data_IF_545908422482
#
_entry.id   IF_545908422482
#
_cell.length_a   1.000
_cell.length_b   1.000
_cell.length_c   1.000
_cell.angle_alpha   90.00
_cell.angle_beta   90.00
_cell.angle_gamma   90.00
#
_symmetry.space_group_name_H-M   'P 1'
#
loop_
_entity.id
_entity.type
_entity.pdbx_description
1 polymer ?
#
# COMPACT_ATOMS: atom_id res chain seq x y z
N UNK A 1 -72.08 13.83 -13.17
CA UNK A 1 -69.97 14.60 -13.53
C UNK A 1 -69.96 15.44 -12.65
N UNK A 2 -69.04 14.37 -11.36
CA UNK A 2 -67.82 14.98 -10.74
C UNK A 2 -66.70 14.01 -10.41
N UNK A 3 -65.47 14.76 -10.50
CA UNK A 3 -64.46 14.00 -11.26
C UNK A 3 -63.61 13.44 -9.94
N UNK A 4 -62.19 13.21 -10.43
CA UNK A 4 -60.82 13.79 -9.56
C UNK A 4 -60.56 12.87 -8.80
N UNK A 5 -59.70 11.25 -9.33
CA UNK A 5 -58.20 11.08 -9.12
C UNK A 5 -57.88 11.16 -7.96
N UNK A 6 -56.52 10.98 -7.40
CA UNK A 6 -56.19 9.67 -6.40
C UNK A 6 -55.38 10.16 -4.77
N UNK A 7 -55.44 8.90 -4.30
CA UNK A 7 -54.66 9.11 -3.32
C UNK A 7 -53.34 9.35 -3.28
N UNK A 8 -52.42 9.78 -2.70
CA UNK A 8 -50.75 10.50 -2.47
C UNK A 8 -50.15 9.14 -1.91
N UNK A 9 -49.60 8.43 -2.60
CA UNK A 9 -48.51 7.57 -1.99
C UNK A 9 -47.48 8.37 -1.29
N UNK A 10 -46.95 8.12 0.42
CA UNK A 10 -46.18 8.43 0.69
C UNK A 10 -44.96 7.02 0.46
N UNK A 11 -43.78 8.51 0.06
CA UNK A 11 -42.76 7.97 -0.09
C UNK A 11 -41.95 7.50 1.06
N UNK A 12 -41.47 6.05 1.04
CA UNK A 12 -40.51 5.84 2.28
C UNK A 12 -38.98 6.00 2.44
N UNK A 13 -38.56 6.83 3.31
CA UNK A 13 -37.09 7.30 3.04
C UNK A 13 -36.77 6.01 4.28
N UNK A 14 -35.75 5.41 3.60
CA UNK A 14 -34.99 4.68 4.23
C UNK A 14 -33.54 4.99 4.22
N UNK A 15 -32.76 5.14 5.29
CA UNK A 15 -31.43 5.04 6.02
C UNK A 15 -31.15 3.76 6.71
N UNK A 16 -29.96 3.60 5.49
CA UNK A 16 -28.58 3.25 6.29
C UNK A 16 -27.91 2.57 5.54
N UNK A 17 -26.37 3.35 5.29
CA UNK A 17 -25.76 2.47 4.61
C UNK A 17 -24.86 1.52 5.35
N UNK A 18 -24.92 -0.16 4.68
CA UNK A 18 -23.69 -0.16 5.56
C UNK A 18 -22.52 0.23 5.86
N UNK A 19 -22.36 0.44 7.26
CA UNK A 19 -20.76 0.18 7.61
C UNK A 19 -19.70 -0.29 6.97
N UNK A 20 -18.51 -0.18 6.62
CA UNK A 20 -17.42 -0.35 5.62
C UNK A 20 -16.96 -1.53 7.34
N UNK A 21 -17.36 -2.85 7.04
CA UNK A 21 -16.00 -3.52 7.90
C UNK A 21 -15.15 -3.27 7.85
N UNK A 22 -13.98 -3.00 8.67
CA UNK A 22 -12.63 -3.35 9.14
C UNK A 22 -12.12 -4.24 7.85
N UNK A 23 -11.34 -3.97 7.25
CA UNK A 23 -10.35 -5.16 6.83
C UNK A 23 -9.37 -5.61 7.96
N UNK A 24 -9.70 -7.59 7.96
CA UNK A 24 -9.37 -8.00 8.91
C UNK A 24 -7.61 -8.21 9.04
N UNK A 25 -7.11 -7.84 10.08
CA UNK A 25 -5.57 -7.90 10.01
C UNK A 25 -5.37 -8.75 9.16
N UNK A 26 -4.63 -8.79 7.83
CA UNK A 26 -4.09 -10.26 7.37
C UNK A 26 -2.72 -9.89 8.16
N UNK A 27 -2.74 -11.20 9.34
CA UNK A 27 -1.67 -11.35 9.62
C UNK A 27 -0.68 -11.97 8.65
N UNK A 28 0.43 -10.99 8.16
CA UNK A 28 1.33 -11.06 7.10
C UNK A 28 1.86 -12.88 7.01
N UNK A 29 1.08 -12.99 5.70
CA UNK A 29 1.69 -14.52 5.06
C UNK A 29 3.32 -14.25 4.99
N UNK A 30 4.02 -14.95 6.10
CA UNK A 30 5.16 -15.68 5.79
C UNK A 30 5.11 -16.92 4.91
N UNK A 31 4.42 -16.60 3.37
CA UNK A 31 3.92 -17.14 2.34
C UNK A 31 5.72 -17.73 2.00
N UNK A 32 6.76 -18.54 2.25
CA UNK A 32 8.01 -19.41 2.44
C UNK A 32 7.78 -19.07 0.48
N UNK A 33 8.29 -17.71 -0.04
CA UNK A 33 8.70 -17.54 -1.10
C UNK A 33 10.79 -17.48 -0.73
N UNK A 34 10.90 -18.53 -1.22
CA UNK A 34 12.45 -18.57 -0.43
C UNK A 34 13.14 -18.02 -0.89
N UNK A 35 13.28 -16.78 -0.09
CA UNK A 35 14.34 -16.28 -0.06
C UNK A 35 13.93 -14.83 -0.77
N UNK A 36 12.77 -14.21 -0.84
CA UNK A 36 12.23 -12.94 -0.68
C UNK A 36 12.81 -12.48 0.77
N UNK A 37 12.12 -11.37 0.72
CA UNK A 37 12.47 -10.22 1.88
C UNK A 37 11.75 -9.11 1.97
N UNK A 38 10.78 -8.72 3.01
CA UNK A 38 9.97 -7.53 2.31
C UNK A 38 9.82 -6.48 3.26
N UNK A 39 9.69 -5.26 2.54
CA UNK A 39 9.81 -4.33 3.27
C UNK A 39 8.42 -4.09 3.94
N UNK A 40 8.31 -3.88 5.28
CA UNK A 40 6.95 -3.25 6.00
C UNK A 40 6.56 -2.20 6.17
N UNK A 41 5.34 -1.76 6.34
CA UNK A 41 5.02 -0.30 7.29
C UNK A 41 5.32 -0.04 8.43
N UNK A 42 5.95 0.14 9.15
CA UNK A 42 6.76 0.66 10.71
C UNK A 42 5.30 1.55 11.11
N UNK A 43 4.50 2.19 10.48
CA UNK A 43 3.37 3.30 10.66
C UNK A 43 1.92 2.86 9.86
N UNK A 44 0.88 3.16 10.65
CA UNK A 44 -0.41 2.94 9.59
C UNK A 44 -0.56 4.57 8.72
N UNK A 45 -0.65 4.43 7.30
CA UNK A 45 -0.75 5.16 6.88
C UNK A 45 -1.71 5.06 5.55
N UNK A 46 -1.17 5.81 4.24
CA UNK A 46 -1.78 5.78 3.29
C UNK A 46 -0.26 5.89 1.90
N UNK A 47 -0.33 4.84 1.73
CA UNK A 47 1.37 3.98 0.60
C UNK A 47 0.38 5.14 -0.21
N UNK A 48 2.06 6.07 -0.30
CA UNK A 48 2.44 6.67 -1.73
C UNK A 48 3.96 6.69 -2.48
N UNK A 49 3.81 6.31 -3.92
CA UNK A 49 5.27 5.90 -4.82
C UNK A 49 5.98 6.76 -4.50
N UNK A 50 5.44 8.21 -4.66
CA UNK A 50 6.33 9.41 -4.85
C UNK A 50 6.17 10.17 -3.67
N UNK A 51 6.82 11.39 -3.35
CA UNK A 51 6.43 12.20 -2.75
C UNK A 51 5.85 13.05 -2.99
N UNK A 52 4.21 13.82 -1.87
CA UNK A 52 3.90 14.67 -2.53
C UNK A 52 4.44 16.09 -1.84
N UNK A 53 4.15 16.98 -2.82
CA UNK A 53 4.00 17.98 -2.59
C UNK A 53 3.80 19.30 -3.08
N UNK A 54 3.12 19.95 -2.29
CA UNK A 54 1.99 20.99 -2.51
C UNK A 54 1.07 20.54 -3.31
N UNK A 55 0.36 19.01 -2.98
CA UNK A 55 -1.26 18.42 -3.44
C UNK A 55 -0.19 17.65 -4.81
N UNK A 56 0.80 17.56 -5.54
CA UNK A 56 1.09 16.72 -6.37
C UNK A 56 2.16 15.76 -6.56
N UNK A 57 1.48 15.09 -6.80
CA UNK A 57 2.46 13.23 -6.40
C UNK A 57 3.75 13.43 -7.35
N UNK A 58 4.57 13.17 -6.60
CA UNK A 58 5.88 13.32 -7.38
C UNK A 58 6.56 12.15 -8.04
N UNK A 59 7.54 12.15 -8.74
CA UNK A 59 7.99 10.69 -9.72
C UNK A 59 8.01 9.63 -8.48
N UNK A 60 7.59 8.28 -8.91
CA UNK A 60 8.35 7.18 -7.95
C UNK A 60 9.62 7.27 -8.33
N UNK A 61 10.12 6.71 -6.45
CA UNK A 61 11.55 6.96 -6.61
C UNK A 61 12.32 5.41 -7.47
N UNK A 62 11.58 4.10 -7.44
CA UNK A 62 11.53 2.97 -7.41
C UNK A 62 10.35 2.17 -8.05
N UNK A 63 10.53 1.50 -9.12
CA UNK A 63 9.93 0.61 -9.66
C UNK A 63 10.18 -0.99 -9.61
N UNK A 64 8.99 -1.43 -10.25
CA UNK A 64 9.38 -2.89 -10.30
C UNK A 64 10.44 -3.45 -11.12
N UNK A 65 11.45 -4.17 -10.83
CA UNK A 65 13.08 -4.74 -11.48
C UNK A 65 14.30 -3.72 -10.68
N UNK A 66 13.57 -2.47 -10.27
CA UNK A 66 14.67 -1.29 -9.94
C UNK A 66 15.57 -1.84 -8.71
N UNK A 67 17.45 -1.87 -8.75
CA UNK A 67 18.10 -2.24 -7.80
C UNK A 67 17.50 -1.36 -6.47
N UNK A 68 17.70 -2.06 -5.26
CA UNK A 68 18.12 -0.78 -4.53
C UNK A 68 18.93 -0.92 -2.80
N UNK A 69 19.25 0.05 -2.47
CA UNK A 69 20.37 -0.33 -1.20
C UNK A 69 19.55 -0.25 0.11
N UNK A 70 19.86 -0.87 1.24
CA UNK A 70 19.63 -0.93 2.30
C UNK A 70 19.66 0.52 2.85
N UNK A 71 18.69 1.17 3.34
CA UNK A 71 18.66 2.35 3.80
C UNK A 71 18.16 3.87 2.21
N UNK A 72 17.75 3.17 1.56
CA UNK A 72 17.33 3.39 0.57
C UNK A 72 15.77 4.14 0.57
N UNK A 73 15.23 5.35 0.54
CA UNK A 73 14.11 5.43 0.36
C UNK A 73 13.06 4.79 -0.55
N UNK A 74 12.21 4.07 -0.66
CA UNK A 74 11.87 3.31 -1.35
C UNK A 74 10.31 3.63 -2.06
N UNK A 75 9.54 4.20 -0.62
CA UNK A 75 7.94 4.68 -0.92
C UNK A 75 8.10 5.50 0.29
N UNK A 76 6.85 6.26 0.46
CA UNK A 76 6.15 6.69 1.33
C UNK A 76 4.96 6.61 2.12
N UNK A 77 4.88 6.81 3.30
CA UNK A 77 3.57 6.87 4.02
C UNK A 77 2.69 7.87 4.27
N UNK A 78 1.79 8.47 3.89
CA UNK A 78 1.19 10.00 4.52
C UNK A 78 0.06 9.58 5.54
N UNK A 79 0.12 10.46 6.58
CA UNK A 79 -0.30 10.15 7.77
C UNK A 79 -1.04 11.77 8.18
N UNK A 80 -1.95 12.14 7.86
CA UNK A 80 -2.25 13.52 8.39
C UNK A 80 -1.99 14.33 7.94
N UNK A 81 -1.36 14.43 6.71
CA UNK A 81 -0.71 15.21 5.83
C UNK A 81 0.48 14.86 5.74
N UNK A 82 1.38 14.43 6.99
CA UNK A 82 2.75 14.02 7.14
C UNK A 82 3.07 13.08 6.52
N UNK A 83 4.34 13.73 5.18
CA UNK A 83 4.67 12.27 4.64
C UNK A 83 5.73 11.82 5.65
N UNK A 84 6.27 10.26 5.74
CA UNK A 84 7.04 9.23 6.41
C UNK A 84 7.93 8.88 4.89
N UNK A 85 9.02 9.09 4.99
CA UNK A 85 9.88 8.21 3.84
C UNK A 85 9.95 6.69 4.75
N UNK A 86 9.69 5.87 3.23
CA UNK A 86 10.38 4.67 4.12
C UNK A 86 11.55 3.92 3.42
N UNK A 87 12.35 3.50 4.39
CA UNK A 87 13.48 2.87 3.93
C UNK A 87 13.50 1.31 3.91
N UNK A 88 14.31 0.73 2.43
CA UNK A 88 14.43 -0.34 2.63
C UNK A 88 15.90 -1.32 3.44
N UNK A 89 15.04 -1.84 4.01
CA UNK A 89 16.48 -2.60 5.49
C UNK A 89 17.19 -3.94 4.46
N UNK A 90 16.94 -3.83 3.61
CA UNK A 90 17.68 -4.94 3.19
C UNK A 90 17.87 -4.51 1.26
N UNK A 91 19.05 -4.85 0.61
CA UNK A 91 19.68 -4.49 -0.20
C UNK A 91 19.51 -5.31 -1.40
N UNK A 92 18.89 -5.39 -2.65
CA UNK A 92 18.41 -5.89 -3.94
C UNK A 92 17.78 -5.26 -4.91
N UNK A 93 16.89 -6.28 -5.75
CA UNK A 93 15.80 -5.78 -6.89
C UNK A 93 14.42 -6.01 -6.13
N UNK A 94 13.61 -4.61 -6.14
CA UNK A 94 12.54 -4.75 -6.02
C UNK A 94 11.62 -5.74 -7.17
N UNK A 95 11.06 -6.68 -6.69
CA UNK A 95 10.22 -7.92 -7.44
C UNK A 95 8.71 -6.91 -7.76
N UNK A 96 8.15 -6.66 -6.28
CA UNK A 96 6.67 -6.39 -6.85
C UNK A 96 5.98 -5.37 -6.01
N UNK A 97 5.52 -4.12 -5.91
CA UNK A 97 4.39 -3.59 -4.84
C UNK A 97 3.49 -4.63 -4.37
N UNK A 98 3.08 -5.04 -3.30
CA UNK A 98 2.04 -5.57 -2.74
C UNK A 98 1.00 -4.43 -2.43
N UNK A 99 1.16 -3.35 -2.17
CA UNK A 99 0.44 -2.20 -2.29
C UNK A 99 0.24 -1.12 -3.07
N UNK A 100 -1.26 -0.41 -3.51
CA UNK A 100 -0.86 0.40 -4.73
C UNK A 100 -0.53 1.73 -3.99
N UNK A 101 -0.55 2.53 -5.01
CA UNK A 101 -0.53 3.98 -4.84
C UNK A 101 -2.03 4.56 -3.80
N UNK A 102 -2.35 5.34 -3.04
CA UNK A 102 -3.41 5.26 -2.28
C UNK A 102 -3.64 4.54 -1.58
N UNK A 103 -3.66 3.32 -1.29
CA UNK A 103 -4.03 2.01 -0.77
C UNK A 103 -3.62 2.96 1.06
N UNK A 104 -4.50 2.17 1.68
CA UNK A 104 -4.42 2.39 2.99
C UNK A 104 -3.51 1.08 3.64
N UNK A 105 -2.42 1.06 4.32
CA UNK A 105 -1.78 0.18 5.13
C UNK A 105 -1.62 0.07 6.57
N UNK A 106 -1.92 -0.72 7.17
CA UNK A 106 -1.47 -1.36 8.55
C UNK A 106 -0.19 -1.04 9.11
N UNK A 107 0.02 -1.37 10.46
CA UNK A 107 1.49 -1.42 10.78
C UNK A 107 1.80 -2.75 11.15
N UNK A 108 3.12 -3.40 9.89
CA UNK A 108 3.63 -4.45 9.99
C UNK A 108 3.28 -5.19 8.28
N UNK A 109 2.15 -4.41 8.12
CA UNK A 109 1.99 -4.97 6.71
C UNK A 109 3.24 -4.73 5.68
N UNK A 110 3.26 -6.21 4.73
CA UNK A 110 4.18 -5.41 4.08
C UNK A 110 3.83 -5.21 2.50
N UNK A 111 4.55 -3.83 2.04
CA UNK A 111 4.68 -3.03 1.15
C UNK A 111 5.24 -3.43 -0.41
N UNK A 112 6.37 -4.09 -0.01
CA UNK A 112 7.31 -4.20 -1.35
C UNK A 112 8.06 -5.87 -0.34
N UNK A 113 7.82 -6.62 -2.05
CA UNK A 113 8.87 -7.76 -2.01
C UNK A 113 9.97 -7.78 -2.79
N UNK A 114 11.45 -7.65 -2.20
CA UNK A 114 12.81 -7.51 -2.45
C UNK A 114 13.01 -8.86 -2.70
N UNK A 115 13.90 -8.96 -4.03
CA UNK A 115 15.06 -10.29 -3.99
C UNK A 115 16.16 -9.77 -3.38
N UNK A 116 16.79 -10.53 -2.62
CA UNK A 116 18.01 -9.91 -2.29
C UNK A 116 19.27 -9.97 -3.27
N UNK A 117 20.06 -9.47 -3.54
CA UNK A 117 21.65 -9.36 -3.90
C UNK A 117 22.44 -9.56 -2.98
N UNK A 118 23.05 -10.83 -3.20
CA UNK A 118 24.33 -11.09 -2.31
C UNK A 118 25.44 -10.96 -3.20
N UNK A 119 26.12 -9.79 -3.51
CA UNK A 119 27.36 -9.49 -4.07
C UNK A 119 28.42 -10.69 -3.59
N UNK A 120 28.74 -11.07 -3.00
CA UNK A 120 29.76 -12.13 -2.47
C UNK A 120 29.64 -13.25 -2.46
N UNK A 121 28.38 -13.84 -3.34
CA UNK A 121 28.67 -15.21 -3.61
C UNK A 121 28.73 -15.94 -4.52
N UNK A 122 29.65 -15.12 -5.64
CA UNK A 122 30.21 -14.99 -7.15
C UNK A 122 31.98 -15.05 -7.22
N UNK A 123 32.11 -15.26 -5.57
CA UNK A 123 33.33 -14.94 -5.25
C UNK A 123 34.21 -16.33 -4.55
N UNK A 124 33.50 -17.23 -4.30
CA UNK A 124 33.65 -18.59 -3.27
C UNK A 124 33.23 -20.16 -4.90
N UNK A 125 33.11 -19.96 -6.06
CA UNK A 125 33.08 -20.64 -7.14
C UNK A 125 34.16 -20.65 -7.73
N UNK A 126 35.24 -20.65 -7.57
CA UNK A 126 36.74 -19.97 -8.71
C UNK A 126 37.91 -20.48 -7.91
#
# INVERSE_FOLDING_TARGET
MFDSLPPASLAAIAPSAPVAAPPAAADGEEGVDEGLQYVTAPRVGIMRRGRQVKGKTGKPLVAEGSEIKKGQVVCYLEQLGTQLAIESEHAGEVVKFLVEDGDAVGYGDSLIAIRPSFPGIKKLAM
#
